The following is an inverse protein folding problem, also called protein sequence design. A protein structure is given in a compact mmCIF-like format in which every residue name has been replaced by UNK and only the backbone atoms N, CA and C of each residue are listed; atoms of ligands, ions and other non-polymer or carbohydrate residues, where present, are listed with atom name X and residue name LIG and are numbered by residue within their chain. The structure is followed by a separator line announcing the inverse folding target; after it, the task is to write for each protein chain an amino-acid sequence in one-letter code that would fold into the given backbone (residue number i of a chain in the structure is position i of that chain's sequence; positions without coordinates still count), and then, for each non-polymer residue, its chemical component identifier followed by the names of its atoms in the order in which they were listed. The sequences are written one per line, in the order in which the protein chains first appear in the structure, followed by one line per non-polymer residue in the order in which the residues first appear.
data_IF_189605782839
#
_entry.id   IF_189605782839
#
_cell.length_a   1.000
_cell.length_b   1.000
_cell.length_c   1.000
_cell.angle_alpha   90.00
_cell.angle_beta   90.00
_cell.angle_gamma   90.00
#
_symmetry.space_group_name_H-M   'P 1'
#
loop_
_entity.id
_entity.type
_entity.pdbx_description
1 polymer ?
#
# COMPACT_ATOMS: atom_id res chain seq x y z
N UNK A 1 -1.27 -6.49 0.49
CA UNK A 1 -1.07 -7.70 -0.55
C UNK A 1 0.64 -7.86 -1.25
N UNK A 2 0.69 -9.02 -0.12
CA UNK A 2 2.59 -8.88 -0.24
C UNK A 2 3.00 -9.88 -1.48
N UNK A 3 3.62 -10.38 -2.15
CA UNK A 3 4.55 -11.09 -3.17
C UNK A 3 3.59 -9.99 -4.41
N UNK A 4 3.24 -8.75 -4.67
CA UNK A 4 2.73 -8.11 -5.69
C UNK A 4 3.28 -8.06 -6.63
N UNK A 5 4.57 -7.90 -7.10
CA UNK A 5 4.91 -8.15 -8.36
C UNK A 5 4.62 -9.19 -8.92
N UNK A 6 4.00 -10.54 -8.65
CA UNK A 6 3.86 -11.49 -9.03
C UNK A 6 2.02 -12.05 -9.03
N UNK A 7 1.61 -10.29 -8.25
CA UNK A 7 0.04 -10.45 -8.51
C UNK A 7 -0.79 -10.45 -9.62
N UNK A 8 -1.46 -10.82 -9.98
CA UNK A 8 -2.40 -10.89 -10.99
C UNK A 8 -3.66 -10.53 -10.75
N UNK A 9 -3.26 -9.08 -11.17
CA UNK A 9 -4.76 -8.03 -10.73
C UNK A 9 -5.94 -8.73 -11.47
N UNK A 10 -6.23 -9.02 -12.84
CA UNK A 10 -7.16 -9.43 -14.15
C UNK A 10 -7.92 -10.43 -13.12
N UNK A 11 -7.11 -11.51 -12.02
CA UNK A 11 -7.77 -12.52 -11.34
C UNK A 11 -8.55 -12.35 -10.73
N UNK A 12 -8.38 -10.92 -10.01
CA UNK A 12 -8.29 -10.40 -8.09
C UNK A 12 -10.03 -9.81 -8.57
N UNK A 13 -10.08 -9.03 -9.67
CA UNK A 13 -10.34 -8.15 -10.01
C UNK A 13 -12.26 -7.77 -9.62
N UNK A 14 -13.07 -9.35 -8.96
CA UNK A 14 -13.74 -9.20 -7.99
C UNK A 14 -13.78 -8.56 -6.64
N UNK A 15 -12.75 -9.31 -6.43
CA UNK A 15 -12.62 -9.21 -4.72
C UNK A 15 -11.76 -7.79 -4.30
N UNK A 16 -11.09 -6.86 -5.25
CA UNK A 16 -10.85 -5.45 -5.26
C UNK A 16 -12.34 -4.94 -5.40
N UNK A 17 -13.12 -5.28 -6.10
CA UNK A 17 -14.54 -4.58 -6.22
C UNK A 17 -15.17 -4.68 -4.71
N UNK A 18 -15.24 -6.00 -4.16
CA UNK A 18 -15.44 -6.28 -2.49
C UNK A 18 -15.00 -5.38 -1.75
N UNK A 19 -13.99 -5.27 -1.80
CA UNK A 19 -12.51 -4.60 -0.82
C UNK A 19 -13.46 -3.32 -1.26
N UNK A 20 -13.44 -2.33 -2.07
CA UNK A 20 -13.52 -1.05 -1.74
C UNK A 20 -15.07 -0.76 -1.89
N UNK A 21 -16.36 -1.98 -2.00
CA UNK A 21 -17.40 -1.82 -1.73
C UNK A 21 -17.20 -1.70 0.02
N UNK A 22 -16.38 -2.58 0.88
CA UNK A 22 -16.53 -2.28 1.99
C UNK A 22 -15.72 -1.33 2.45
N UNK A 23 -15.42 0.00 1.96
CA UNK A 23 -14.41 0.56 2.12
C UNK A 23 -13.02 1.14 2.49
N UNK A 24 -12.57 -0.31 1.73
CA UNK A 24 -11.13 -0.72 2.18
C UNK A 24 -10.07 -0.50 1.22
N UNK A 25 -8.73 0.80 1.45
CA UNK A 25 -7.64 0.65 0.21
C UNK A 25 -6.99 -0.65 0.53
N UNK A 26 -6.02 -0.56 -0.39
CA UNK A 26 -5.13 -1.97 -0.11
C UNK A 26 -3.49 -1.55 -0.46
N UNK A 27 -2.92 -1.88 0.00
CA UNK A 27 -1.38 -1.75 -0.04
C UNK A 27 -0.83 -3.08 -0.69
N UNK A 28 0.11 -2.72 -1.98
CA UNK A 28 0.44 -3.64 -2.58
C UNK A 28 2.12 -3.75 -2.41
N UNK A 29 2.37 -5.09 -2.25
CA UNK A 29 4.27 -4.80 -1.19
C UNK A 29 4.82 -5.93 -1.91
N UNK A 30 6.33 -5.62 -3.02
CA UNK A 30 6.93 -6.49 -3.42
C UNK A 30 7.17 -7.39 -2.57
N UNK A 31 8.21 -9.11 -3.31
CA UNK A 31 9.12 -9.20 -2.17
C UNK A 31 9.97 -8.88 -1.76
N UNK A 32 10.65 -9.23 -0.73
CA UNK A 32 11.65 -8.42 0.02
C UNK A 32 11.50 -7.17 0.50
N UNK A 33 10.22 -6.53 0.34
CA UNK A 33 10.13 -5.37 0.14
C UNK A 33 9.05 -5.00 1.23
N UNK A 34 9.31 -4.04 2.09
CA UNK A 34 8.34 -3.57 3.33
C UNK A 34 7.76 -2.14 3.83
N UNK A 35 6.90 -1.81 4.28
CA UNK A 35 6.90 -0.40 5.09
C UNK A 35 6.87 -0.27 6.31
N UNK A 36 7.57 0.88 7.16
CA UNK A 36 7.96 1.56 8.36
C UNK A 36 7.14 2.13 8.63
N UNK A 37 6.17 2.62 9.28
CA UNK A 37 4.97 3.56 9.89
C UNK A 37 6.00 4.25 10.83
N UNK A 38 5.78 5.78 10.51
CA UNK A 38 6.07 6.99 11.31
C UNK A 38 5.08 7.81 11.35
N UNK A 39 4.69 8.26 12.57
CA UNK A 39 5.22 8.30 14.07
C UNK A 39 4.55 6.62 13.88
N UNK A 40 5.51 5.73 14.65
CA UNK A 40 4.90 4.29 15.74
C UNK A 40 3.90 4.62 16.57
N UNK A 41 2.95 3.83 16.17
CA UNK A 41 1.84 3.64 17.82
C UNK A 41 1.04 4.88 18.28
N UNK A 42 1.26 5.64 17.05
CA UNK A 42 0.03 7.63 17.20
C UNK A 42 -1.34 7.39 16.17
N UNK A 43 -1.99 7.67 16.92
CA UNK A 43 -3.00 8.21 15.77
C UNK A 43 -3.00 8.72 14.98
N UNK A 44 -1.97 10.11 14.76
CA UNK A 44 -1.86 11.09 13.92
C UNK A 44 -1.47 10.52 12.71
N UNK A 45 -1.47 11.48 11.46
CA UNK A 45 -0.84 11.08 9.99
C UNK A 45 0.63 10.62 10.07
N UNK A 46 -0.03 9.19 9.66
CA UNK A 46 0.93 8.34 9.76
C UNK A 46 1.57 8.69 8.13
N UNK A 47 3.11 8.54 8.38
CA UNK A 47 4.03 8.14 7.44
C UNK A 47 4.24 6.66 7.10
N UNK A 48 3.97 5.85 5.60
CA UNK A 48 4.84 5.39 5.38
C UNK A 48 6.59 5.10 5.10
N UNK A 49 7.42 4.80 5.49
CA UNK A 49 8.88 4.80 5.17
C UNK A 49 9.06 3.39 4.37
N UNK A 50 8.92 3.43 2.79
CA UNK A 50 9.75 2.38 2.02
C UNK A 50 10.64 1.48 2.09
N UNK A 51 11.42 0.71 2.93
CA UNK A 51 12.32 -0.64 2.91
C UNK A 51 12.16 -1.70 2.08
N UNK A 52 13.52 -1.96 1.75
CA UNK A 52 13.60 -2.69 0.64
C UNK A 52 14.21 -2.94 -0.75
N UNK A 53 14.35 -3.45 -1.53
CA UNK A 53 14.77 -3.59 -3.37
C UNK A 53 13.44 -3.36 -3.89
N UNK A 54 12.17 -3.44 -3.90
CA UNK A 54 11.29 -4.00 -4.65
C UNK A 54 10.26 -2.52 -4.43
N UNK A 55 9.02 -2.43 -5.23
CA UNK A 55 8.41 -1.51 -5.16
C UNK A 55 6.91 -1.79 -4.16
N UNK A 56 6.30 -0.55 -3.70
CA UNK A 56 5.31 -0.28 -2.97
C UNK A 56 4.18 0.16 -3.63
N UNK A 57 3.06 -0.42 -3.65
CA UNK A 57 1.85 0.65 -4.24
C UNK A 57 0.13 1.05 -3.28
N UNK A 58 0.52 2.04 -3.21
CA UNK A 58 -0.63 2.47 -1.75
C UNK A 58 -1.94 2.81 -3.05
N UNK A 59 -3.15 1.75 -3.09
CA UNK A 59 -4.47 2.31 -3.58
C UNK A 59 -5.69 2.61 -2.45
N UNK A 60 -5.69 4.01 -2.41
CA UNK A 60 -6.47 4.14 -1.38
C UNK A 60 -7.80 4.31 -1.20
N UNK A 61 -8.61 3.93 -0.42
CA UNK A 61 -9.95 4.09 -0.78
C UNK A 61 -10.45 5.37 -1.41
N UNK A 62 -10.12 6.93 -1.04
CA UNK A 62 -10.18 7.80 -1.97
C UNK A 62 -8.95 8.69 -2.14
N UNK A 63 -8.66 9.49 -3.24
CA UNK A 63 -7.81 9.65 -3.33
C UNK A 63 -6.40 9.37 -4.26
N UNK A 64 -5.98 10.04 -4.68
CA UNK A 64 -4.61 9.41 -6.05
C UNK A 64 -4.09 8.14 -5.23
N UNK A 65 -3.82 7.25 -6.34
CA UNK A 65 -2.76 6.15 -6.09
C UNK A 65 -1.51 6.78 -5.85
N UNK A 66 -0.84 6.11 -5.28
CA UNK A 66 0.25 6.72 -4.90
C UNK A 66 1.51 5.13 -4.48
N UNK A 67 2.98 5.46 -5.55
CA UNK A 67 4.24 4.48 -5.61
C UNK A 67 5.17 5.08 -4.97
N UNK A 68 5.60 3.82 -4.35
CA UNK A 68 7.32 4.27 -4.03
C UNK A 68 8.25 3.31 -3.94
N UNK A 69 9.19 3.63 -3.85
CA UNK A 69 10.58 3.05 -3.62
C UNK A 69 11.79 2.81 -2.35
N UNK A 70 12.23 2.07 -2.10
CA UNK A 70 13.44 1.95 -0.95
C UNK A 70 13.84 3.79 -0.45
N UNK A 71 13.18 4.20 0.94
CA UNK A 71 13.54 5.39 1.40
C UNK A 71 12.41 6.61 1.05
N UNK A 72 11.23 6.48 0.01
CA UNK A 72 10.31 6.96 -0.20
C UNK A 72 8.89 7.04 1.30
N UNK A 73 8.78 8.29 1.13
CA UNK A 73 7.95 8.48 2.35
C UNK A 73 6.61 8.46 1.80
N UNK A 74 5.52 7.26 1.71
CA UNK A 74 3.92 7.30 1.81
C UNK A 74 3.37 8.15 2.37
N UNK A 75 2.66 9.36 2.41
CA UNK A 75 1.71 9.91 3.11
C UNK A 75 0.23 8.83 3.35
N UNK A 76 -0.28 8.39 4.33
CA UNK A 76 -1.55 8.24 4.54
C UNK A 76 -2.54 9.24 4.56
N UNK A 77 -3.72 9.18 4.16
CA UNK A 77 -4.47 9.92 4.41
C UNK A 77 -4.88 9.88 6.06
N UNK A 78 -5.62 10.77 6.85
CA UNK A 78 -5.82 11.09 8.34
C UNK A 78 -7.32 10.49 8.29
#
# INVERSE_FOLDING_TARGET
MPHYNGFDLRGWEATLVELNAAGLGYLGIDERTGVLSSPNGTPAATTWRVIGPGHVEWFPLRGEHVSGTNGSMIPLPA
#
